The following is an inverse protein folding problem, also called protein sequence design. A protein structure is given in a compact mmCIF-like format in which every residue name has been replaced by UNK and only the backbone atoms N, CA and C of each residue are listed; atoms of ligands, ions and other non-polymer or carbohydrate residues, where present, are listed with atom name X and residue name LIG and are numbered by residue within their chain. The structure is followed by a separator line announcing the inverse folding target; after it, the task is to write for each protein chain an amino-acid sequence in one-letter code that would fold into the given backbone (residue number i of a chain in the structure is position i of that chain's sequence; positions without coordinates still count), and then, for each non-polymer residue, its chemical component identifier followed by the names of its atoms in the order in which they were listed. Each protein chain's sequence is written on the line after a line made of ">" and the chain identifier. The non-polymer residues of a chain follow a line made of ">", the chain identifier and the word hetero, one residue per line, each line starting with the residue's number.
data_IF_628920770776
#
_entry.id   IF_628920770776
#
_cell.length_a   1.000
_cell.length_b   1.000
_cell.length_c   1.000
_cell.angle_alpha   90.00
_cell.angle_beta   90.00
_cell.angle_gamma   90.00
#
_symmetry.space_group_name_H-M   'P 1'
#
loop_
_entity.id
_entity.type
_entity.pdbx_description
1 polymer ?
#
# COMPACT_ATOMS: atom_id res chain seq x y z
N UNK A 1 28.25 -14.24 -3.64
CA UNK A 1 27.19 -14.90 -3.88
C UNK A 1 27.14 -15.35 -5.38
N UNK A 2 26.88 -16.67 -4.95
CA UNK A 2 26.45 -17.47 -6.66
C UNK A 2 25.91 -18.14 -6.58
N UNK A 3 24.62 -18.58 -6.80
CA UNK A 3 23.49 -19.41 -7.30
C UNK A 3 23.60 -19.22 -8.77
N UNK A 4 24.25 -20.92 -9.27
CA UNK A 4 23.95 -21.04 -10.61
C UNK A 4 22.94 -22.33 -11.21
N UNK A 5 22.23 -21.45 -11.95
CA UNK A 5 21.14 -22.55 -12.82
C UNK A 5 22.05 -23.53 -13.70
N UNK A 6 21.92 -24.46 -13.98
CA UNK A 6 22.05 -25.11 -14.84
C UNK A 6 23.60 -25.89 -14.57
N UNK A 7 24.10 -26.49 -13.41
CA UNK A 7 24.98 -27.16 -13.79
C UNK A 7 25.13 -28.39 -13.70
N UNK A 8 25.60 -29.37 -15.17
CA UNK A 8 26.09 -30.57 -15.37
C UNK A 8 26.79 -31.26 -14.17
N UNK A 9 26.61 -31.41 -12.95
CA UNK A 9 27.62 -31.83 -12.53
C UNK A 9 26.65 -33.03 -11.44
N UNK A 10 27.74 -33.95 -10.86
CA UNK A 10 27.13 -35.00 -10.33
C UNK A 10 27.66 -35.17 -9.09
N UNK A 11 27.23 -35.71 -8.11
CA UNK A 11 27.17 -36.02 -6.69
C UNK A 11 26.83 -37.36 -6.60
N UNK A 12 27.58 -38.61 -6.36
CA UNK A 12 27.05 -39.83 -6.00
C UNK A 12 26.05 -40.32 -6.84
N UNK A 13 25.69 -40.05 -8.48
CA UNK A 13 24.71 -40.09 -9.18
C UNK A 13 23.81 -39.23 -9.16
N UNK A 14 23.80 -38.23 -8.38
CA UNK A 14 22.64 -37.26 -8.15
C UNK A 14 22.99 -35.94 -8.60
N UNK A 15 22.38 -35.39 -9.31
CA UNK A 15 22.49 -33.89 -9.94
C UNK A 15 22.71 -32.90 -8.97
N UNK A 16 23.61 -31.98 -9.05
CA UNK A 16 23.95 -31.11 -7.85
C UNK A 16 22.18 -30.13 -8.89
N UNK A 17 21.41 -29.66 -8.58
CA UNK A 17 20.48 -28.43 -8.80
C UNK A 17 21.18 -27.16 -8.60
N UNK A 18 21.48 -26.54 -7.48
CA UNK A 18 21.91 -25.54 -6.78
C UNK A 18 22.73 -25.46 -5.69
N UNK A 19 23.13 -24.55 -5.66
CA UNK A 19 24.49 -24.30 -4.35
C UNK A 19 24.58 -23.35 -3.73
N UNK A 20 24.95 -22.59 -2.44
CA UNK A 20 25.52 -21.46 -1.74
C UNK A 20 26.68 -21.74 -1.59
N UNK A 21 27.73 -20.33 -2.01
CA UNK A 21 28.89 -20.08 -1.82
C UNK A 21 28.95 -19.01 -0.31
N UNK A 22 29.59 -19.11 0.96
CA UNK A 22 29.78 -18.36 1.70
C UNK A 22 30.95 -18.53 2.37
N UNK A 23 30.94 -17.48 2.70
CA UNK A 23 32.84 -17.31 3.74
C UNK A 23 32.60 -17.79 4.56
N UNK A 24 33.84 -18.49 5.00
CA UNK A 24 34.32 -19.65 6.13
C UNK A 24 34.89 -18.79 7.40
N UNK A 25 34.74 -17.73 7.23
CA UNK A 25 35.28 -16.40 8.73
C UNK A 25 34.83 -14.84 7.68
N UNK A 26 34.83 -14.04 9.06
CA UNK A 26 34.77 -12.67 8.57
C UNK A 26 33.39 -12.11 9.50
N UNK A 27 33.05 -10.67 8.76
CA UNK A 27 31.50 -10.39 9.18
C UNK A 27 30.38 -10.71 9.02
N UNK A 28 30.33 -11.83 7.17
CA UNK A 28 29.37 -12.10 6.28
C UNK A 28 29.45 -13.53 6.58
N UNK A 29 30.02 -14.06 7.42
CA UNK A 29 29.88 -15.33 7.91
C UNK A 29 28.98 -15.34 9.12
N UNK A 30 27.87 -15.47 8.91
CA UNK A 30 26.61 -15.84 9.56
C UNK A 30 25.09 -16.55 9.27
N UNK A 31 24.37 -16.81 10.28
CA UNK A 31 23.06 -17.53 10.32
C UNK A 31 22.58 -16.99 9.16
N UNK A 32 22.32 -15.67 9.47
CA UNK A 32 21.23 -14.53 8.56
C UNK A 32 21.96 -14.38 6.89
N UNK A 33 22.92 -14.51 6.90
CA UNK A 33 23.82 -14.65 5.34
C UNK A 33 23.16 -15.68 4.87
N UNK A 34 23.58 -17.25 5.45
CA UNK A 34 23.36 -18.26 5.03
C UNK A 34 21.58 -18.53 4.54
N UNK A 35 21.10 -18.00 6.29
CA UNK A 35 19.38 -17.96 5.63
C UNK A 35 18.61 -17.32 4.15
N UNK A 36 19.38 -15.88 4.12
CA UNK A 36 19.21 -15.23 3.02
C UNK A 36 19.23 -15.53 1.77
N UNK A 37 21.02 -16.28 1.47
CA UNK A 37 21.58 -17.26 0.32
C UNK A 37 20.66 -18.23 -0.19
N UNK A 38 20.25 -19.13 0.80
CA UNK A 38 19.17 -20.38 0.53
C UNK A 38 17.81 -19.91 -0.01
N UNK A 39 17.47 -18.47 0.72
CA UNK A 39 16.19 -17.87 0.04
C UNK A 39 16.53 -17.97 -1.50
N UNK A 40 17.20 -17.50 -1.89
CA UNK A 40 17.48 -17.11 -3.47
C UNK A 40 17.71 -18.75 -3.89
N UNK A 41 17.87 -19.61 -3.32
CA UNK A 41 17.56 -21.25 -4.12
C UNK A 41 16.49 -21.45 -4.03
N UNK A 42 15.07 -21.19 -2.89
CA UNK A 42 13.58 -21.10 -2.89
C UNK A 42 12.94 -20.67 -3.99
N UNK A 43 13.90 -19.35 -5.02
CA UNK A 43 13.26 -18.31 -5.69
C UNK A 43 13.24 -16.54 -5.33
N UNK A 44 13.29 -16.57 -3.90
CA UNK A 44 13.45 -15.28 -3.29
C UNK A 44 14.38 -13.80 -4.16
N UNK A 45 13.82 -12.86 -5.29
CA UNK A 45 14.81 -12.20 -5.19
C UNK A 45 15.50 -11.32 -4.50
N UNK A 46 16.53 -10.27 -4.36
CA UNK A 46 16.75 -9.51 -3.87
C UNK A 46 16.13 -8.60 -3.24
N UNK A 47 16.05 -7.78 -2.05
CA UNK A 47 15.14 -6.20 -1.64
C UNK A 47 16.13 -5.71 -1.48
N UNK A 48 17.34 -5.43 -2.01
CA UNK A 48 18.38 -3.72 -1.96
C UNK A 48 18.68 -3.37 -3.25
N UNK A 49 18.90 -2.11 -3.71
CA UNK A 49 19.07 -1.68 -4.82
C UNK A 49 20.97 -2.28 -5.34
N UNK A 50 21.22 -2.63 -6.44
CA UNK A 50 22.46 -2.86 -6.85
C UNK A 50 23.48 -1.80 -7.37
N UNK A 51 22.59 -1.12 -8.32
CA UNK A 51 23.35 0.36 -9.01
C UNK A 51 22.92 1.16 -8.35
N UNK A 52 22.18 1.73 -7.56
CA UNK A 52 21.50 3.10 -7.07
C UNK A 52 21.65 2.94 -5.65
N UNK A 53 23.22 3.34 -4.89
CA UNK A 53 23.36 3.94 -3.93
C UNK A 53 22.29 4.94 -3.30
N UNK A 54 22.40 5.87 -4.17
CA UNK A 54 21.00 7.51 -3.95
C UNK A 54 20.22 7.12 -3.71
N UNK A 55 19.44 5.94 -4.09
CA UNK A 55 18.33 5.76 -3.78
C UNK A 55 17.75 5.46 -2.26
N UNK A 56 16.44 5.69 -2.07
CA UNK A 56 16.04 5.50 -0.71
C UNK A 56 16.16 4.04 -0.71
N UNK A 57 16.38 3.27 0.37
CA UNK A 57 16.38 2.04 0.82
C UNK A 57 14.60 1.60 1.20
N UNK A 58 14.17 0.58 0.66
CA UNK A 58 13.07 0.00 0.13
C UNK A 58 12.60 -0.68 1.28
N UNK A 59 13.30 -1.52 2.08
CA UNK A 59 12.72 -2.47 2.68
C UNK A 59 13.54 -2.58 4.00
N UNK A 60 15.26 -2.64 3.84
CA UNK A 60 15.68 -2.62 5.23
C UNK A 60 15.96 -3.92 5.54
N UNK A 61 15.90 -3.72 7.09
CA UNK A 61 16.08 -5.08 7.88
C UNK A 61 14.74 -5.30 8.39
N UNK A 62 13.39 -5.16 7.60
CA UNK A 62 12.28 -5.92 7.52
C UNK A 62 11.63 -7.03 7.26
N UNK A 63 13.56 -6.93 6.01
CA UNK A 63 13.12 -8.53 5.24
C UNK A 63 14.64 -9.07 5.41
N UNK A 64 14.87 -10.33 5.53
CA UNK A 64 16.14 -10.88 5.58
C UNK A 64 16.36 -11.16 3.99
N UNK A 65 15.92 -10.30 2.47
CA UNK A 65 16.43 -10.49 1.67
C UNK A 65 17.38 -8.90 1.07
N UNK A 66 16.42 -8.34 2.05
CA UNK A 66 17.31 -7.04 2.09
C UNK A 66 18.61 -6.75 3.15
N UNK A 67 18.29 -6.77 4.25
CA UNK A 67 19.49 -6.57 5.17
C UNK A 67 19.24 -7.94 5.93
N UNK A 68 20.55 -8.45 6.16
CA UNK A 68 20.41 -9.76 7.13
C UNK A 68 21.53 -9.37 8.86
N UNK A 69 20.97 -9.95 9.74
CA UNK A 69 21.54 -9.85 11.01
C UNK A 69 22.18 -11.67 11.29
N UNK A 70 22.41 -11.87 12.39
CA UNK A 70 23.71 -12.79 12.60
C UNK A 70 22.17 -13.55 13.21
N UNK A 71 21.45 -13.49 14.25
CA UNK A 71 20.29 -14.09 14.22
C UNK A 71 19.44 -13.70 13.09
N UNK A 72 18.57 -14.22 11.81
CA UNK A 72 18.06 -13.52 10.89
C UNK A 72 17.04 -12.98 11.49
N UNK A 73 16.34 -11.92 10.91
CA UNK A 73 14.83 -11.61 11.34
C UNK A 73 13.85 -12.53 10.19
N UNK A 74 12.88 -12.36 10.42
CA UNK A 74 11.66 -13.27 9.64
C UNK A 74 11.97 -12.32 8.40
N UNK A 75 11.77 -12.74 7.25
CA UNK A 75 11.27 -13.02 5.94
C UNK A 75 9.30 -11.85 6.05
N UNK A 76 9.29 -10.76 4.99
CA UNK A 76 7.99 -10.39 4.98
C UNK A 76 7.01 -11.47 4.68
N UNK A 77 5.97 -11.17 4.99
CA UNK A 77 4.51 -12.19 4.42
C UNK A 77 4.49 -12.10 2.95
N UNK A 78 5.17 -10.98 2.41
CA UNK A 78 4.90 -10.97 0.91
C UNK A 78 5.81 -11.81 0.16
N UNK A 79 6.99 -12.52 0.91
CA UNK A 79 8.24 -13.18 0.18
C UNK A 79 7.73 -14.59 0.64
N UNK A 80 7.29 -14.74 1.71
CA UNK A 80 6.22 -16.74 1.91
C UNK A 80 5.02 -16.71 1.46
N UNK A 81 4.46 -15.57 0.95
CA UNK A 81 3.31 -16.01 -0.02
C UNK A 81 3.73 -15.67 -1.42
N UNK A 82 4.60 -14.90 -2.10
CA UNK A 82 4.61 -15.11 -3.59
C UNK A 82 6.14 -16.29 -3.90
N UNK A 83 6.99 -16.46 -2.91
CA UNK A 83 8.07 -16.96 -3.30
C UNK A 83 8.16 -18.33 -2.94
N UNK A 84 7.65 -18.58 -1.87
CA UNK A 84 7.79 -19.49 -1.10
C UNK A 84 6.47 -20.62 -0.97
N UNK A 85 5.40 -19.77 -1.08
CA UNK A 85 3.76 -20.45 -1.35
C UNK A 85 3.66 -21.21 0.50
N UNK A 86 3.81 -20.54 1.04
CA UNK A 86 4.04 -20.84 2.62
C UNK A 86 2.77 -20.27 3.18
N UNK A 87 2.25 -19.29 2.83
CA UNK A 87 0.91 -18.25 3.58
C UNK A 87 0.32 -17.89 2.84
N UNK A 88 -1.00 -17.85 2.93
CA UNK A 88 -2.36 -17.29 2.20
C UNK A 88 -2.35 -16.07 2.28
N UNK A 89 -2.42 -14.86 1.46
CA UNK A 89 -3.02 -13.71 2.02
C UNK A 89 -4.39 -13.79 1.69
N UNK A 90 -5.05 -12.84 3.08
CA UNK A 90 -6.59 -12.79 3.17
C UNK A 90 -6.66 -11.60 2.29
N UNK A 91 -7.71 -11.43 2.36
CA UNK A 91 -8.59 -9.87 1.81
C UNK A 91 -8.89 -9.07 2.60
N UNK A 92 -8.80 -8.16 2.76
CA UNK A 92 -9.37 -7.07 3.29
C UNK A 92 -10.18 -5.75 2.72
N UNK A 93 -9.82 -5.69 1.49
CA UNK A 93 -10.40 -4.77 0.40
C UNK A 93 -11.64 -4.12 0.35
N UNK A 94 -12.84 -5.48 0.70
CA UNK A 94 -14.41 -5.19 1.30
C UNK A 94 -14.20 -4.35 2.28
N UNK A 95 -13.79 -3.48 3.09
CA UNK A 95 -13.49 -3.08 4.39
C UNK A 95 -14.12 -3.98 5.14
N UNK A 96 -14.06 -3.51 6.38
CA UNK A 96 -14.41 -4.49 8.28
C UNK A 96 -12.99 -4.12 9.07
N UNK A 97 -13.65 -4.87 10.43
CA UNK A 97 -12.53 -5.07 10.96
C UNK A 97 -11.71 -6.44 11.26
N UNK A 98 -10.50 -6.19 11.33
CA UNK A 98 -10.16 -7.57 10.95
C UNK A 98 -8.75 -7.77 11.97
N UNK A 99 -8.60 -8.99 12.37
CA UNK A 99 -7.65 -9.23 13.65
C UNK A 99 -6.17 -9.91 12.77
N UNK A 100 -4.92 -9.85 13.27
CA UNK A 100 -3.91 -10.53 13.04
C UNK A 100 -2.93 -11.45 13.82
N UNK A 101 -3.19 -11.89 14.07
CA UNK A 101 -1.79 -13.34 14.49
C UNK A 101 -0.61 -12.57 14.28
N UNK A 102 0.40 -12.70 15.07
CA UNK A 102 1.84 -12.63 15.13
C UNK A 102 2.31 -13.23 13.61
N UNK A 103 3.25 -12.67 12.73
CA UNK A 103 3.80 -13.28 11.49
C UNK A 103 4.81 -14.88 12.01
N UNK A 104 4.97 -15.30 13.12
CA UNK A 104 5.35 -16.29 13.72
C UNK A 104 4.53 -17.41 13.57
N UNK A 105 3.14 -17.21 13.64
CA UNK A 105 1.87 -18.14 14.06
C UNK A 105 1.42 -18.65 12.48
N UNK A 106 0.85 -20.13 12.81
CA UNK A 106 0.59 -20.56 11.39
C UNK A 106 -0.87 -20.40 10.28
N UNK A 107 -1.06 -19.17 11.16
CA UNK A 107 -2.69 -19.04 10.45
C UNK A 107 -2.78 -17.30 10.82
N UNK A 108 -3.53 -16.71 10.19
CA UNK A 108 -4.13 -15.17 10.27
C UNK A 108 -2.91 -13.81 10.33
N UNK A 109 -1.97 -14.58 9.47
CA UNK A 109 -0.67 -13.62 9.61
C UNK A 109 -0.92 -12.35 8.52
N UNK A 110 -1.17 -12.08 7.52
CA UNK A 110 -1.49 -11.13 6.51
C UNK A 110 -2.43 -10.71 6.01
N UNK A 111 -2.59 -9.26 5.50
CA UNK A 111 -4.03 -9.55 4.63
C UNK A 111 -3.04 -8.73 3.44
N UNK A 112 -4.26 -8.76 2.36
CA UNK A 112 -4.18 -7.96 1.11
C UNK A 112 -5.27 -6.97 1.37
N UNK A 113 -4.66 -5.28 0.71
CA UNK A 113 -5.47 -4.55 0.69
C UNK A 113 -4.82 -4.18 -0.97
N UNK A 114 -6.22 -3.82 -1.68
CA UNK A 114 -6.03 -3.50 -3.00
C UNK A 114 -5.96 -1.70 -3.00
N UNK A 115 -5.47 -1.09 -4.15
CA UNK A 115 -4.73 0.12 -3.96
C UNK A 115 -5.74 1.19 -5.04
N UNK A 116 -5.38 1.93 -5.07
CA UNK A 116 -6.62 2.94 -6.20
C UNK A 116 -5.61 2.41 -7.76
N UNK A 117 -4.25 1.96 -7.64
CA UNK A 117 -3.67 1.33 -8.66
C UNK A 117 -3.87 -0.12 -9.04
N UNK A 118 -4.56 -0.63 -10.05
CA UNK A 118 -4.51 -1.73 -9.93
C UNK A 118 -3.26 -2.76 -10.01
N UNK A 119 -2.24 -2.46 -10.52
CA UNK A 119 -0.97 -2.74 -10.46
C UNK A 119 0.01 -3.00 -9.15
N UNK A 120 -0.74 -2.47 -8.07
CA UNK A 120 -0.23 -1.70 -6.77
C UNK A 120 -1.17 -2.41 -5.90
N UNK A 121 -0.45 -3.10 -4.65
CA UNK A 121 -1.44 -3.30 -3.35
C UNK A 121 -0.38 -3.21 -2.35
N UNK A 122 -1.38 -3.37 -1.42
CA UNK A 122 -0.74 -3.20 0.18
C UNK A 122 -0.91 -4.24 0.83
N UNK A 123 0.27 -5.30 1.65
CA UNK A 123 0.10 -6.24 2.44
C UNK A 123 0.38 -5.87 4.00
N UNK A 124 -0.34 -6.17 4.95
CA UNK A 124 -0.77 -5.92 6.09
C UNK A 124 0.03 -7.09 6.49
N UNK A 125 1.08 -7.03 7.96
CA UNK A 125 1.16 -8.06 9.02
C UNK A 125 1.23 -7.68 9.92
N UNK A 126 1.32 -8.49 11.21
CA UNK A 126 2.10 -8.52 12.57
C UNK A 126 2.94 -8.88 12.64
N UNK A 127 4.08 -7.80 13.12
CA UNK A 127 5.35 -7.95 13.91
C UNK A 127 5.36 -7.70 15.40
N UNK A 128 6.14 -8.35 15.65
CA UNK A 128 6.41 -8.59 17.43
C UNK A 128 7.69 -8.03 17.67
N UNK A 129 8.05 -7.63 18.89
CA UNK A 129 9.64 -7.52 19.36
C UNK A 129 9.99 -8.96 20.18
N UNK A 130 9.03 -10.17 20.22
CA UNK A 130 9.52 -11.15 20.71
C UNK A 130 10.02 -12.22 20.30
N UNK A 131 10.86 -13.31 20.44
CA UNK A 131 10.68 -14.97 19.58
C UNK A 131 12.14 -14.77 19.00
N UNK A 132 12.89 -15.70 18.49
CA UNK A 132 14.31 -15.53 18.13
C UNK A 132 14.63 -14.45 17.16
N UNK A 133 13.46 -14.78 16.21
CA UNK A 133 13.45 -13.67 14.88
C UNK A 133 13.09 -12.33 14.54
N UNK A 134 11.83 -11.77 15.47
CA UNK A 134 11.68 -11.09 15.15
C UNK A 134 11.81 -9.87 16.49
N UNK A 135 12.51 -10.11 17.57
CA UNK A 135 13.46 -9.11 18.27
C UNK A 135 14.71 -8.88 17.44
N UNK A 136 15.14 -9.17 16.73
CA UNK A 136 16.45 -8.57 15.48
C UNK A 136 15.64 -7.56 13.96
N UNK A 137 14.26 -7.80 14.15
CA UNK A 137 13.78 -6.18 13.50
C UNK A 137 13.95 -4.54 13.58
N UNK A 138 13.89 -4.05 12.83
CA UNK A 138 14.17 -2.87 13.55
C UNK A 138 13.93 -2.05 14.49
N UNK A 139 12.61 -2.69 14.47
CA UNK A 139 11.47 -1.79 15.35
C UNK A 139 11.71 -1.75 16.80
N UNK A 140 11.53 -1.21 17.58
CA UNK A 140 11.43 -0.73 19.07
C UNK A 140 10.30 -1.87 19.74
N UNK A 141 9.42 -1.60 19.28
CA UNK A 141 7.66 -1.81 19.28
C UNK A 141 7.05 -3.61 18.63
N UNK A 142 6.19 -3.91 19.36
CA UNK A 142 5.44 -4.40 18.41
C UNK A 142 4.10 -3.67 17.61
N UNK A 143 3.90 -4.07 16.49
CA UNK A 143 2.79 -3.65 15.96
C UNK A 143 2.55 -4.00 14.31
N UNK A 144 1.86 -3.60 13.84
CA UNK A 144 1.39 -3.69 11.89
C UNK A 144 2.31 -2.96 11.43
N UNK A 145 3.04 -4.07 10.37
CA UNK A 145 4.08 -3.84 9.27
C UNK A 145 3.02 -3.96 8.08
N UNK A 146 3.35 -2.60 6.70
CA UNK A 146 2.43 -2.57 5.82
C UNK A 146 3.78 -2.31 4.79
N UNK A 147 3.35 -3.09 3.74
CA UNK A 147 4.52 -2.80 2.72
C UNK A 147 3.19 -2.73 1.18
N UNK A 148 3.77 -1.92 0.91
CA UNK A 148 3.57 -1.81 -0.87
C UNK A 148 4.30 -2.73 -1.85
N UNK A 149 3.14 -3.41 -2.46
CA UNK A 149 3.92 -4.32 -3.71
C UNK A 149 3.32 -3.82 -5.00
N UNK A 150 4.51 -4.08 -6.01
CA UNK A 150 4.29 -3.63 -7.12
C UNK A 150 4.49 -4.93 -8.66
N UNK A 151 3.42 -4.84 -8.60
CA UNK A 151 3.00 -6.60 -9.48
C UNK A 151 3.97 -6.21 -11.12
N UNK A 152 4.14 -4.97 -11.73
CA UNK A 152 4.79 -4.88 -12.37
C UNK A 152 6.31 -5.07 -12.19
N UNK A 153 6.92 -5.11 -11.15
CA UNK A 153 8.19 -5.47 -11.02
C UNK A 153 8.25 -6.87 -10.70
N UNK A 154 7.21 -7.73 -10.92
CA UNK A 154 7.33 -9.11 -9.70
C UNK A 154 8.11 -10.65 -10.33
N UNK A 155 8.86 -10.51 -9.59
CA UNK A 155 10.02 -11.71 -9.91
C UNK A 155 11.93 -10.98 -10.19
N UNK A 156 11.31 -9.73 -10.11
CA UNK A 156 12.62 -8.87 -10.61
C UNK A 156 12.93 -8.45 -8.68
N UNK A 157 12.53 -8.36 -7.22
CA UNK A 157 12.81 -7.73 -6.66
C UNK A 157 13.06 -5.99 -6.62
N UNK A 158 14.19 -5.79 -5.58
CA UNK A 158 14.44 -4.15 -5.56
C UNK A 158 15.69 -3.71 -6.08
N UNK A 159 16.56 -5.15 -6.98
CA UNK A 159 17.68 -4.71 -7.62
C UNK A 159 17.90 -3.92 -8.48
N UNK A 160 16.76 -3.82 -9.28
CA UNK A 160 16.85 -2.49 -10.43
C UNK A 160 16.04 -1.33 -9.84
N UNK A 161 15.40 -1.57 -8.78
CA UNK A 161 14.76 -0.33 -8.41
C UNK A 161 15.41 0.73 -7.71
N UNK A 162 14.32 1.88 -7.76
CA UNK A 162 13.19 2.26 -7.87
C UNK A 162 12.86 2.68 -9.60
N UNK A 163 11.73 1.92 -9.32
CA UNK A 163 10.84 1.70 -9.05
C UNK A 163 10.67 0.30 -8.11
N UNK A 164 10.35 -0.24 -6.84
CA UNK A 164 10.75 -1.21 -6.01
C UNK A 164 9.67 -2.39 -6.63
N UNK A 165 9.61 -3.35 -6.24
CA UNK A 165 8.73 -4.49 -6.49
C UNK A 165 7.73 -4.96 -4.76
N UNK A 166 8.95 -4.37 -3.16
CA UNK A 166 8.19 -4.31 -2.49
C UNK A 166 9.47 -3.12 -1.87
N UNK A 167 8.15 -2.07 -0.81
CA UNK A 167 8.83 -1.26 -0.07
C UNK A 167 7.60 -1.09 1.30
N UNK A 168 8.39 -0.82 2.19
CA UNK A 168 8.10 -0.73 3.72
C UNK A 168 7.42 0.62 3.68
N UNK A 169 6.79 1.12 4.13
CA UNK A 169 5.84 2.14 4.97
C UNK A 169 6.42 2.65 6.04
N UNK A 170 7.46 3.98 6.73
CA UNK A 170 7.74 4.63 7.65
C UNK A 170 7.99 5.99 7.74
N UNK A 171 7.74 6.56 9.19
CA UNK A 171 7.67 7.96 9.37
C UNK A 171 9.08 8.32 8.78
N UNK A 172 8.46 9.53 7.70
CA UNK A 172 9.58 10.08 7.15
C UNK A 172 10.19 9.53 5.56
N UNK A 173 9.81 8.46 5.38
CA UNK A 173 10.03 6.85 4.26
C UNK A 173 8.97 8.11 2.84
N UNK A 174 9.87 8.72 1.53
CA UNK A 174 8.85 8.51 0.66
C UNK A 174 9.96 8.22 -0.73
N UNK A 175 9.20 8.81 -1.80
CA UNK A 175 10.56 8.00 -3.12
C UNK A 175 11.38 8.54 -3.10
N UNK A 176 11.68 9.61 -2.25
CA UNK A 176 13.22 10.11 -2.54
C UNK A 176 13.84 10.37 -0.94
N UNK A 177 13.08 9.90 0.29
CA UNK A 177 14.17 9.42 1.40
C UNK A 177 13.98 7.98 2.30
N UNK A 178 14.71 7.52 2.54
CA UNK A 178 15.05 6.80 3.33
C UNK A 178 13.76 6.84 4.69
N UNK A 179 13.46 7.59 5.55
CA UNK A 179 12.70 7.78 6.67
C UNK A 179 13.69 6.82 8.27
N UNK A 180 12.61 7.19 8.92
CA UNK A 180 13.37 5.83 10.07
C UNK A 180 12.82 4.70 10.13
N UNK A 181 13.30 3.73 9.71
CA UNK A 181 13.29 2.15 9.79
C UNK A 181 12.85 1.87 10.93
N UNK A 182 13.36 2.08 12.32
CA UNK A 182 12.44 1.29 13.24
C UNK A 182 11.25 2.29 13.57
N UNK A 183 10.76 2.93 13.26
CA UNK A 183 9.29 4.04 12.93
C UNK A 183 8.27 3.06 11.89
N UNK A 184 8.52 1.83 11.32
CA UNK A 184 7.28 1.26 10.45
C UNK A 184 6.26 0.89 11.35
N UNK A 185 6.14 0.33 12.40
CA UNK A 185 5.56 -0.73 12.77
C UNK A 185 4.21 1.10 13.46
N UNK A 186 2.83 0.20 13.68
CA UNK A 186 1.84 1.06 13.83
C UNK A 186 0.96 0.17 14.74
N UNK A 187 0.56 0.73 15.99
CA UNK A 187 -0.10 0.65 17.04
C UNK A 187 -0.68 1.92 17.95
N UNK A 188 -1.21 1.59 18.89
CA UNK A 188 -1.54 2.07 19.75
C UNK A 188 -0.33 2.82 20.57
N UNK A 189 0.31 1.54 21.46
CA UNK A 189 1.38 2.22 22.14
C UNK A 189 2.38 3.23 21.55
N UNK A 190 3.01 3.16 19.99
CA UNK A 190 3.25 4.02 19.44
C UNK A 190 2.85 4.79 18.61
N UNK A 191 1.70 5.28 19.15
CA UNK A 191 0.49 6.56 18.83
C UNK A 191 0.46 6.44 17.04
N UNK A 192 0.72 5.33 16.16
CA UNK A 192 -0.01 5.26 15.22
C UNK A 192 -0.94 4.12 14.85
N UNK A 193 -1.96 4.72 15.12
CA UNK A 193 -3.33 4.07 14.72
C UNK A 193 -3.46 4.06 13.24
N UNK A 194 -3.56 5.05 12.65
CA UNK A 194 -4.25 5.33 10.90
C UNK A 194 -2.93 5.16 10.02
N UNK A 195 -3.18 4.79 8.94
CA UNK A 195 -2.97 4.55 7.79
C UNK A 195 -3.49 5.07 6.27
N UNK A 196 -3.48 6.58 6.08
CA UNK A 196 -4.16 6.77 4.51
C UNK A 196 -3.39 7.74 3.87
N UNK A 197 -3.82 8.26 3.12
CA UNK A 197 -2.97 9.43 2.13
C UNK A 197 -2.33 10.69 2.96
N UNK A 198 -3.22 11.11 3.80
CA UNK A 198 -3.01 12.07 5.02
C UNK A 198 -2.18 12.20 5.91
N UNK A 199 -1.83 10.24 6.28
CA UNK A 199 -1.08 10.30 7.51
C UNK A 199 0.63 10.82 7.37
N UNK A 200 1.31 10.43 8.07
CA UNK A 200 3.20 10.04 8.22
C UNK A 200 3.31 9.15 8.42
N UNK A 201 3.89 7.86 7.88
CA UNK A 201 3.79 7.49 6.16
C UNK A 201 2.23 8.10 5.63
N UNK A 202 2.22 8.40 4.76
CA UNK A 202 1.13 8.53 3.58
C UNK A 202 1.14 7.05 3.17
N UNK A 203 -0.02 6.90 2.52
CA UNK A 203 -0.27 5.36 1.61
C UNK A 203 0.40 5.46 0.26
N UNK A 204 1.41 6.49 -0.26
CA UNK A 204 1.66 6.92 -1.61
C UNK A 204 2.21 5.42 -2.50
N UNK A 205 1.64 5.76 -3.96
CA UNK A 205 2.19 4.86 -4.60
C UNK A 205 3.54 4.75 -5.11
N UNK A 206 3.96 4.13 -6.13
CA UNK A 206 5.32 4.07 -6.84
C UNK A 206 5.48 5.27 -7.55
N UNK A 207 4.61 5.26 -8.11
CA UNK A 207 4.82 6.96 -9.12
C UNK A 207 4.34 8.38 -8.18
N UNK A 208 4.30 8.08 -6.76
CA UNK A 208 4.30 9.37 -6.09
C UNK A 208 2.31 9.69 -5.92
N UNK A 209 1.76 8.93 -6.61
CA UNK A 209 -0.04 8.72 -6.53
C UNK A 209 -0.38 8.58 -5.17
N UNK A 210 -1.48 8.76 -4.68
CA UNK A 210 -2.33 8.31 -3.58
C UNK A 210 -2.83 6.90 -3.89
N UNK A 211 -2.59 6.05 -2.67
CA UNK A 211 -2.94 4.47 -2.93
C UNK A 211 -4.30 4.58 -2.06
N UNK A 212 -5.23 5.55 -2.07
CA UNK A 212 -6.79 5.61 -1.88
C UNK A 212 -7.16 4.26 -0.59
N UNK A 213 -6.57 4.19 0.38
CA UNK A 213 -6.69 3.09 1.49
C UNK A 213 -7.03 3.69 2.34
N UNK A 214 -7.65 3.74 3.84
CA UNK A 214 -7.72 4.29 4.82
C UNK A 214 -8.04 2.88 6.09
N UNK A 215 -7.41 2.95 6.36
CA UNK A 215 -6.91 2.19 7.85
C UNK A 215 -7.08 2.61 9.45
N UNK A 216 -7.79 2.60 9.62
CA UNK A 216 -7.64 3.05 11.28
C UNK A 216 -8.41 2.05 12.20
N UNK A 217 -8.23 3.08 13.33
CA UNK A 217 -8.44 1.81 14.96
C UNK A 217 -7.31 0.82 15.14
N UNK A 218 -5.81 0.89 14.55
CA UNK A 218 -5.32 -0.25 14.60
C UNK A 218 -4.86 0.01 16.34
N UNK A 219 -5.39 -1.18 16.82
CA UNK A 219 -5.06 -1.22 18.39
C UNK A 219 -4.05 -1.56 18.77
N UNK A 220 -4.17 -1.91 20.09
CA UNK A 220 -3.07 -2.54 21.33
C UNK A 220 -1.94 -3.69 20.25
N UNK A 221 -0.71 -3.99 20.87
CA UNK A 221 -0.21 -4.79 20.35
C UNK A 221 -0.33 -5.99 21.10
N UNK A 222 -1.05 -7.16 21.46
CA UNK A 222 -0.85 -8.28 21.93
C UNK A 222 -0.68 -9.42 21.45
N UNK A 223 -1.50 -10.58 21.92
CA UNK A 223 -1.44 -11.84 21.25
C UNK A 223 -2.15 -11.83 20.09
N UNK A 224 -2.76 -10.99 19.74
CA UNK A 224 -3.14 -10.27 18.02
C UNK A 224 -3.33 -9.00 18.17
N UNK A 225 -3.42 -8.38 17.11
CA UNK A 225 -3.91 -6.64 16.92
C UNK A 225 -4.81 -6.52 16.01
N UNK A 226 -6.18 -5.97 15.97
CA UNK A 226 -7.22 -5.18 15.29
C UNK A 226 -6.36 -4.25 14.70
N UNK A 227 -7.41 -4.19 13.46
CA UNK A 227 -7.29 -2.96 12.52
C UNK A 227 -8.88 -2.91 11.69
N UNK A 228 -9.08 -1.92 11.53
CA UNK A 228 -10.28 -1.05 10.38
C UNK A 228 -9.71 -0.94 9.31
N UNK A 229 -10.27 -1.10 8.50
CA UNK A 229 -10.26 -1.14 6.81
C UNK A 229 -11.89 0.12 6.26
N UNK A 230 -11.45 1.06 6.31
CA UNK A 230 -12.94 2.07 5.64
C UNK A 230 -13.20 1.75 4.56
N UNK A 231 -13.88 1.53 3.66
CA UNK A 231 -14.30 1.40 1.98
C UNK A 231 -14.96 2.61 1.80
N UNK A 232 -14.95 3.85 2.14
CA UNK A 232 -15.55 4.88 1.33
C UNK A 232 -15.44 4.61 -0.13
N UNK A 233 -16.99 4.71 -0.42
CA UNK A 233 -17.33 4.79 -2.17
C UNK A 233 -18.05 5.60 -2.10
N UNK A 234 -17.65 6.97 -2.71
CA UNK A 234 -18.67 8.11 -3.46
C UNK A 234 -18.24 7.65 -4.49
N UNK A 235 -19.81 7.62 -5.14
CA UNK A 235 -20.17 8.09 -7.04
C UNK A 235 -21.01 9.58 -7.09
N UNK A 236 -19.98 10.07 -7.64
CA UNK A 236 -20.98 11.74 -7.95
C UNK A 236 -21.31 11.16 -9.50
N UNK A 237 -22.54 11.59 -9.95
CA UNK A 237 -23.35 11.65 -11.19
C UNK A 237 -23.97 13.45 -11.52
N UNK A 238 -24.06 13.44 -12.64
CA UNK A 238 -24.57 14.59 -13.89
C UNK A 238 -26.27 14.08 -13.48
N UNK A 239 -27.10 14.79 -13.04
CA UNK A 239 -28.43 14.72 -13.00
C UNK A 239 -29.21 15.05 -14.14
N UNK A 240 -29.06 16.39 -14.73
CA UNK A 240 -29.62 17.50 -15.37
C UNK A 240 -29.35 18.53 -15.56
N UNK A 241 -30.18 19.00 -16.39
CA UNK A 241 -30.74 20.78 -16.31
C UNK A 241 -31.42 21.04 -15.69
N UNK A 242 -31.93 22.06 -14.30
CA UNK A 242 -32.86 22.17 -13.59
C UNK A 242 -33.67 23.27 -13.81
N UNK A 243 -32.89 24.14 -14.46
CA UNK A 243 -33.51 24.93 -15.21
C UNK A 243 -32.48 26.08 -16.64
N UNK A 244 -33.08 26.49 -17.41
CA UNK A 244 -32.98 26.87 -18.24
C UNK A 244 -33.43 28.11 -19.11
N UNK A 245 -32.79 29.30 -19.44
CA UNK A 245 -33.04 30.25 -19.78
C UNK A 245 -34.00 30.51 -20.89
N UNK A 246 -33.95 29.37 -22.45
CA UNK A 246 -35.14 29.52 -23.02
C UNK A 246 -35.96 28.41 -22.92
N UNK A 247 -35.18 27.30 -22.13
CA UNK A 247 -36.29 26.70 -22.01
C UNK A 247 -36.38 25.10 -22.48
N UNK A 248 -35.28 25.08 -23.44
CA UNK A 248 -35.04 24.07 -24.56
C UNK A 248 -34.49 23.04 -24.17
N UNK A 249 -33.61 22.72 -22.70
CA UNK A 249 -33.22 21.81 -22.11
C UNK A 249 -31.67 21.51 -22.35
N UNK A 250 -30.94 22.67 -23.56
CA UNK A 250 -29.71 22.92 -23.82
C UNK A 250 -29.06 23.64 -23.60
N UNK A 251 -27.51 23.37 -23.07
CA UNK A 251 -26.73 24.65 -22.90
C UNK A 251 -26.14 25.10 -24.37
N UNK A 252 -26.21 26.43 -24.91
CA UNK A 252 -26.04 26.69 -25.92
C UNK A 252 -25.15 28.04 -25.96
N UNK A 253 -24.04 28.32 -26.62
CA UNK A 253 -23.36 29.77 -26.30
C UNK A 253 -24.16 31.12 -25.96
N UNK A 254 -23.61 31.77 -25.08
CA UNK A 254 -24.07 33.13 -24.51
C UNK A 254 -25.35 32.79 -23.40
N UNK A 255 -25.27 31.23 -23.09
CA UNK A 255 -26.78 30.90 -22.40
C UNK A 255 -25.93 30.39 -20.32
N UNK A 256 -26.80 30.73 -19.74
CA UNK A 256 -26.81 30.23 -18.79
C UNK A 256 -27.70 29.60 -18.43
N UNK A 257 -27.26 27.95 -17.95
CA UNK A 257 -27.99 27.03 -16.97
C UNK A 257 -27.80 26.55 -16.02
N UNK A 258 -28.59 26.10 -14.82
CA UNK A 258 -28.62 25.41 -13.68
C UNK A 258 -28.41 23.92 -13.57
N UNK A 259 -27.33 23.31 -13.59
CA UNK A 259 -27.04 22.31 -13.68
C UNK A 259 -26.91 21.32 -12.15
N UNK A 260 -27.54 20.49 -11.98
CA UNK A 260 -27.75 19.50 -10.40
C UNK A 260 -27.31 18.00 -10.73
N UNK A 261 -26.76 18.20 -9.69
CA UNK A 261 -25.44 16.51 -9.66
C UNK A 261 -26.04 16.00 -8.38
N UNK A 262 -25.82 15.05 -8.18
CA UNK A 262 -26.15 13.90 -7.37
C UNK A 262 -24.51 13.18 -6.42
N UNK A 263 -24.33 13.57 -5.02
CA UNK A 263 -23.25 12.45 -4.88
C UNK A 263 -23.84 11.22 -4.05
N UNK A 264 -23.11 9.78 -4.31
CA UNK A 264 -24.10 8.59 -3.41
C UNK A 264 -23.03 8.38 -2.65
N UNK A 265 -23.37 8.12 -1.15
CA UNK A 265 -22.20 7.53 -0.54
C UNK A 265 -22.73 5.69 -0.73
N UNK A 266 -21.85 5.31 -1.70
CA UNK A 266 -22.16 3.54 -1.83
C UNK A 266 -21.48 2.51 -0.51
N UNK A 267 -21.28 3.52 -0.14
CA UNK A 267 -20.51 2.53 1.05
C UNK A 267 -21.65 1.97 2.06
N UNK A 268 -21.19 0.83 2.87
CA UNK A 268 -22.32 -0.10 3.44
C UNK A 268 -23.06 0.96 5.23
N UNK A 269 -21.61 1.05 5.96
CA UNK A 269 -21.61 1.86 6.95
C UNK A 269 -20.99 2.62 7.25
N UNK A 270 -20.23 3.38 6.17
CA UNK A 270 -19.48 4.23 6.64
C UNK A 270 -19.94 5.82 6.19
N UNK A 271 -20.03 6.66 7.12
CA UNK A 271 -20.23 8.17 6.91
C UNK A 271 -19.23 8.75 6.30
N UNK A 272 -19.62 9.10 5.37
CA UNK A 272 -18.96 10.31 5.03
C UNK A 272 -18.73 11.79 5.13
N UNK A 273 -17.95 12.60 5.44
CA UNK A 273 -18.28 13.52 5.97
C UNK A 273 -17.59 14.78 5.19
N UNK A 274 -18.04 16.13 4.93
CA UNK A 274 -17.26 17.50 4.84
C UNK A 274 -17.40 17.29 3.04
N UNK A 275 -18.19 16.13 2.43
CA UNK A 275 -18.03 15.99 1.02
C UNK A 275 -17.91 17.33 -0.32
N UNK A 276 -17.16 18.01 -0.80
CA UNK A 276 -17.52 18.59 -1.81
C UNK A 276 -17.14 18.21 -2.94
N UNK A 277 -17.64 18.66 -4.13
CA UNK A 277 -17.38 18.77 -5.57
C UNK A 277 -16.76 19.83 -6.12
N UNK A 278 -15.71 19.53 -7.07
CA UNK A 278 -15.16 20.90 -8.04
C UNK A 278 -15.69 20.75 -9.58
N UNK A 279 -16.25 21.56 -9.71
CA UNK A 279 -16.34 21.50 -11.18
C UNK A 279 -14.93 22.51 -12.26
N UNK A 280 -14.87 21.96 -13.33
CA UNK A 280 -13.77 22.71 -14.23
C UNK A 280 -14.08 22.49 -15.33
N UNK A 281 -13.56 23.12 -16.45
CA UNK A 281 -13.76 22.98 -17.64
C UNK A 281 -12.65 23.37 -18.49
N UNK A 282 -12.01 22.76 -19.42
CA UNK A 282 -11.11 23.45 -20.24
C UNK A 282 -11.44 24.30 -21.79
N UNK A 283 -12.84 24.33 -21.39
CA UNK A 283 -13.88 24.75 -22.59
C UNK A 283 -14.41 26.15 -22.29
N UNK A 284 -13.82 27.23 -22.22
CA UNK A 284 -14.74 28.25 -22.31
C UNK A 284 -16.06 28.79 -21.72
N UNK A 285 -16.39 27.96 -20.21
CA UNK A 285 -17.20 27.30 -19.38
C UNK A 285 -16.65 28.00 -18.43
N UNK A 286 -17.86 29.16 -17.38
CA UNK A 286 -17.70 29.61 -16.38
C UNK A 286 -18.12 29.03 -15.27
N UNK A 287 -17.81 28.77 -14.32
CA UNK A 287 -18.69 28.50 -13.10
C UNK A 287 -18.79 29.17 -11.98
N UNK A 288 -19.18 30.01 -11.80
CA UNK A 288 -19.03 31.17 -11.08
C UNK A 288 -19.26 30.73 -9.41
N UNK A 289 -19.60 29.43 -9.47
CA UNK A 289 -19.64 28.81 -7.70
C UNK A 289 -19.40 27.79 -8.20
N UNK A 290 -18.24 27.62 -8.87
CA UNK A 290 -17.38 25.86 -9.26
C UNK A 290 -17.45 24.85 -8.18
N UNK A 291 -17.82 25.61 -6.53
CA UNK A 291 -17.19 23.97 -5.79
C UNK A 291 -19.04 23.72 -4.81
N UNK A 292 -18.98 22.41 -4.64
CA UNK A 292 -20.71 21.86 -4.33
C UNK A 292 -19.93 21.16 -2.95
N UNK A 293 -20.85 21.41 -1.79
CA UNK A 293 -20.98 21.08 -0.46
C UNK A 293 -21.89 19.80 -1.05
N UNK A 294 -21.77 18.87 -0.47
CA UNK A 294 -23.00 17.84 -0.29
C UNK A 294 -22.92 17.74 1.04
N UNK A 295 -22.15 17.81 1.83
CA UNK A 295 -22.21 17.42 3.14
C UNK A 295 -21.70 16.12 3.68
N UNK A 296 -22.86 15.85 4.93
CA UNK A 296 -22.76 14.90 5.63
C UNK A 296 -23.47 13.49 4.57
N UNK A 297 -23.16 12.59 4.65
CA UNK A 297 -23.94 10.99 3.97
C UNK A 297 -23.46 9.57 4.51
N UNK A 298 -24.46 9.19 5.52
CA UNK A 298 -24.47 8.32 5.84
C UNK A 298 -24.31 7.31 4.87
N UNK A 299 -23.36 6.19 4.85
CA UNK A 299 -23.75 4.51 3.76
C UNK A 299 -25.20 4.16 3.44
N UNK A 300 -25.06 4.32 2.05
CA UNK A 300 -26.48 3.89 1.35
C UNK A 300 -27.26 5.43 0.99
N UNK A 301 -26.81 6.32 1.54
CA UNK A 301 -27.75 7.90 1.32
C UNK A 301 -27.28 8.29 -0.19
N UNK A 302 -27.70 9.45 -0.60
CA UNK A 302 -27.61 10.22 -1.53
C UNK A 302 -28.04 11.58 -1.39
N UNK A 303 -27.24 12.87 -1.69
CA UNK A 303 -27.01 14.12 -1.94
C UNK A 303 -27.22 14.70 -2.72
N UNK A 304 -28.47 15.64 -2.98
CA UNK A 304 -28.46 16.61 -4.31
C UNK A 304 -27.45 17.84 -4.14
N UNK A 305 -26.49 18.17 -5.26
CA UNK A 305 -25.75 19.59 -5.24
C UNK A 305 -27.05 20.59 -4.90
N UNK A 306 -26.55 21.63 -4.28
CA UNK A 306 -27.33 22.81 -4.44
C UNK A 306 -26.88 23.36 -6.03
N UNK A 307 -27.59 24.20 -6.41
CA UNK A 307 -28.12 24.81 -8.08
C UNK A 307 -26.80 25.56 -8.36
N UNK A 308 -26.52 25.02 -9.44
CA UNK A 308 -24.95 25.01 -9.76
C UNK A 308 -24.75 26.03 -11.15
N UNK A 309 -24.91 27.42 -11.04
CA UNK A 309 -25.06 28.21 -12.26
C UNK A 309 -23.44 28.34 -13.69
N UNK A 310 -24.19 27.85 -14.53
CA UNK A 310 -23.31 27.45 -15.32
C UNK A 310 -23.68 28.64 -16.82
N UNK A 311 -22.46 29.38 -17.11
CA UNK A 311 -22.64 29.92 -18.30
C UNK A 311 -21.28 29.23 -19.17
N UNK A 312 -22.22 29.55 -20.83
CA UNK A 312 -21.10 28.94 -21.91
C UNK A 312 -20.87 30.40 -22.54
N UNK A 313 -19.38 30.78 -22.59
CA UNK A 313 -19.15 31.74 -23.70
C UNK A 313 -20.06 31.92 -25.28
N UNK A 314 -19.88 32.67 -25.21
CA UNK A 314 -20.81 33.31 -27.01
C UNK A 314 -19.57 32.91 -28.30
N UNK A 315 -18.06 32.36 -27.56
CA UNK A 315 -16.90 32.84 -28.63
C UNK A 315 -16.61 31.24 -28.61
N UNK A 316 -17.77 30.18 -28.42
CA UNK A 316 -17.17 28.84 -28.47
C UNK A 316 -17.67 28.43 -30.03
#
# INVERSE_FOLDING_TARGET
>A
RWALYSVVSEIHGKRVWDYNFNMASGPYFSVGTLAHEFCHSLGAPDLYHYYNDTAPVAVGGWDVMDASTDIPQWMSSYIKYRYFNWIELQDASGGGTFELNPLGQPDNNAYRLDSSNPNEYFIIEYRTQEGMYDSNAPGIDSGIVIYRVNDLYNGQGNAQGPPDELYVYRVGGTSTTSGVFASAVFSEEVGRTQFNDSTNPSCFLSDESMGGVNIVDIGSAGDTIEFTVLNLMLLGDYVGISSDSDGDGILNPGESVVLEFVMNNMSDDVTAYGITGQLSSDYGISFPNGTIDFGELDGGQSSFSNFIEVTLSEDI
#
